data_IF_322949132852
#
_entry.id   IF_322949132852
#
_cell.length_a   1.000
_cell.length_b   1.000
_cell.length_c   1.000
_cell.angle_alpha   90.00
_cell.angle_beta   90.00
_cell.angle_gamma   90.00
#
_symmetry.space_group_name_H-M   'P 1'
#
loop_
_entity.id
_entity.type
_entity.pdbx_description
1 polymer ?
#
# COMPACT_ATOMS: atom_id res chain seq x y z
N UNK A 1 -4.70 -111.95 11.51
CA UNK A 1 -3.05 -111.30 11.80
C UNK A 1 -3.33 -109.92 11.51
N UNK A 2 -3.02 -109.29 12.67
CA UNK A 2 -3.30 -107.42 12.60
C UNK A 2 -1.74 -107.26 12.97
N UNK A 3 -1.45 -106.47 12.09
CA UNK A 3 -0.34 -105.12 12.27
C UNK A 3 -1.00 -103.88 11.66
N UNK A 4 -1.56 -102.80 12.47
CA UNK A 4 -0.89 -101.44 13.31
C UNK A 4 -0.47 -100.96 12.34
N UNK A 5 -0.38 -99.60 12.83
CA UNK A 5 -1.42 -98.18 12.34
C UNK A 5 0.52 -97.27 12.37
N UNK A 6 -0.54 -95.69 12.10
CA UNK A 6 0.15 -94.86 11.90
C UNK A 6 1.78 -94.10 11.49
N UNK A 7 1.76 -92.90 10.89
CA UNK A 7 2.66 -92.50 11.35
C UNK A 7 2.81 -90.54 11.09
N UNK A 8 2.57 -89.92 11.22
CA UNK A 8 3.27 -88.37 11.07
C UNK A 8 3.34 -87.86 9.49
N UNK A 9 3.30 -86.61 9.18
CA UNK A 9 3.58 -84.73 9.59
C UNK A 9 5.10 -84.84 8.73
N UNK A 10 5.36 -84.23 8.22
CA UNK A 10 4.64 -82.38 8.20
C UNK A 10 5.16 -81.58 6.70
N UNK A 11 3.90 -80.94 6.13
CA UNK A 11 4.48 -79.91 5.37
C UNK A 11 4.96 -79.24 4.76
N UNK A 12 5.59 -79.42 3.31
CA UNK A 12 5.81 -78.69 2.50
C UNK A 12 4.82 -77.64 2.17
N UNK A 13 5.17 -76.10 2.01
CA UNK A 13 4.39 -75.13 1.40
C UNK A 13 4.86 -73.92 1.56
N UNK A 14 5.69 -73.26 0.97
CA UNK A 14 5.38 -71.55 1.29
C UNK A 14 4.32 -71.14 0.73
N UNK A 15 4.03 -70.34 1.43
CA UNK A 15 2.11 -69.36 0.77
C UNK A 15 3.25 -68.22 0.32
N UNK A 16 2.85 -67.71 -0.82
CA UNK A 16 3.04 -66.68 -1.32
C UNK A 16 1.69 -66.01 -0.43
N UNK A 17 1.93 -64.27 -0.03
CA UNK A 17 1.08 -64.06 0.59
C UNK A 17 0.99 -62.77 -0.40
N UNK A 18 0.25 -62.51 -1.36
CA UNK A 18 -0.40 -60.79 -2.10
C UNK A 18 -1.38 -60.46 -1.19
N UNK A 19 -0.85 -59.25 -0.33
CA UNK A 19 -1.63 -58.54 0.51
C UNK A 19 -1.90 -57.30 -0.50
N UNK A 20 -2.79 -57.11 -1.01
CA UNK A 20 -3.40 -55.71 -1.59
C UNK A 20 -3.33 -54.73 -1.12
N UNK A 21 -2.31 -53.67 -1.66
CA UNK A 21 -2.04 -52.65 -1.22
C UNK A 21 -3.72 -51.48 -1.55
N UNK A 22 -3.79 -50.83 -0.52
CA UNK A 22 -5.38 -50.06 -0.06
C UNK A 22 -4.99 -48.68 -0.64
N UNK A 23 -4.37 -47.83 -1.86
CA UNK A 23 -3.41 -46.60 -1.88
C UNK A 23 -4.60 -45.56 -0.99
N UNK A 24 -4.83 -45.22 0.11
CA UNK A 24 -4.94 -44.30 0.85
C UNK A 24 -4.57 -42.60 0.31
N UNK A 25 -5.03 -42.19 -1.07
CA UNK A 25 -5.17 -41.12 -1.36
C UNK A 25 -5.22 -40.03 -0.51
N UNK A 26 -4.11 -39.67 0.60
CA UNK A 26 -4.29 -38.40 1.03
C UNK A 26 -4.60 -36.88 0.17
N UNK A 27 -5.33 -36.35 -0.19
CA UNK A 27 -5.42 -35.02 -0.66
C UNK A 27 -5.40 -34.33 0.28
N UNK A 28 -4.06 -33.73 -0.36
CA UNK A 28 -3.66 -32.14 0.51
C UNK A 28 -4.73 -31.37 0.56
N UNK A 29 -5.20 -30.92 1.51
CA UNK A 29 -6.20 -29.58 1.36
C UNK A 29 -5.34 -28.73 1.19
N UNK A 30 -5.64 -27.54 0.06
CA UNK A 30 -4.97 -26.22 -0.27
C UNK A 30 -4.96 -25.30 1.03
N UNK A 31 -3.69 -25.20 1.57
CA UNK A 31 -3.83 -23.72 2.55
C UNK A 31 -4.12 -22.65 1.90
N UNK A 32 -4.94 -22.16 1.59
CA UNK A 32 -5.59 -20.76 1.83
C UNK A 32 -4.22 -20.15 1.99
N UNK A 33 -3.30 -19.57 1.81
CA UNK A 33 -2.01 -18.61 1.77
C UNK A 33 -2.72 -17.61 2.80
N UNK A 34 -1.92 -17.62 3.61
CA UNK A 34 -2.16 -15.90 4.10
C UNK A 34 -1.61 -14.47 3.30
N UNK A 35 -2.81 -13.62 3.30
CA UNK A 35 -2.96 -12.45 2.38
C UNK A 35 -1.70 -12.00 2.91
N UNK A 36 -1.16 -11.57 1.55
CA UNK A 36 0.17 -10.70 1.93
C UNK A 36 -0.21 -9.31 2.26
N UNK A 37 0.12 -9.34 3.40
CA UNK A 37 0.35 -8.03 4.32
C UNK A 37 0.95 -6.88 3.53
N UNK A 38 1.54 -7.07 2.86
CA UNK A 38 2.61 -5.57 2.19
C UNK A 38 1.86 -5.47 1.31
N UNK A 39 0.90 -5.74 0.75
CA UNK A 39 0.03 -5.26 -0.27
C UNK A 39 -1.00 -4.04 0.38
N UNK A 40 -0.63 -3.04 -0.62
CA UNK A 40 -1.50 -1.48 -0.35
C UNK A 40 -2.94 -1.88 0.00
N UNK A 41 -3.69 -1.25 1.08
CA UNK A 41 -5.41 -1.25 1.48
C UNK A 41 -5.59 -0.41 2.01
N UNK A 42 -6.83 -0.19 1.24
CA UNK A 42 -8.06 0.98 1.94
C UNK A 42 -7.91 1.01 3.00
N UNK A 43 -8.17 2.15 4.17
CA UNK A 43 -8.13 2.14 5.44
C UNK A 43 -9.80 1.29 5.67
N UNK A 44 -10.74 1.02 4.88
CA UNK A 44 -11.63 0.50 4.95
C UNK A 44 -11.49 -1.31 4.79
N UNK A 45 -10.28 -1.73 4.65
CA UNK A 45 -9.62 -2.97 4.62
C UNK A 45 -9.22 -3.58 2.86
N UNK A 46 -10.15 -3.25 1.96
CA UNK A 46 -10.04 -3.35 0.31
C UNK A 46 -8.61 -3.21 -0.46
N UNK A 47 -8.23 -4.09 -0.76
CA UNK A 47 -6.70 -3.78 -1.73
C UNK A 47 -6.87 -3.13 -2.29
N UNK A 48 -6.47 -2.12 -2.77
CA UNK A 48 -5.84 -0.93 -3.64
C UNK A 48 -5.00 -0.28 -4.32
N UNK A 49 -4.29 -0.24 -5.10
CA UNK A 49 -3.37 0.43 -5.90
C UNK A 49 -4.10 1.56 -6.20
N UNK A 50 -3.21 3.18 -6.06
CA UNK A 50 -4.10 4.13 -6.57
C UNK A 50 -3.35 4.52 -7.93
N UNK A 51 -1.88 3.69 -8.33
CA UNK A 51 -1.52 3.70 -9.87
C UNK A 51 -2.04 3.09 -10.81
N UNK A 52 -3.25 2.09 -10.59
CA UNK A 52 -3.95 1.42 -10.99
C UNK A 52 -5.57 1.91 -11.77
N UNK A 53 -5.87 1.83 -13.11
CA UNK A 53 -7.04 2.57 -13.25
C UNK A 53 -7.00 3.02 -14.40
N UNK A 54 -7.92 3.75 -14.94
CA UNK A 54 -8.34 4.19 -16.49
C UNK A 54 -6.91 5.02 -17.32
N UNK A 55 -6.37 5.21 -18.06
CA UNK A 55 -5.04 6.01 -18.67
C UNK A 55 -5.71 6.82 -18.84
N UNK A 56 -4.81 8.23 -18.66
CA UNK A 56 -5.05 9.59 -18.37
C UNK A 56 -5.32 10.29 -17.41
N UNK A 57 -6.49 9.52 -16.29
CA UNK A 57 -6.61 9.87 -15.07
C UNK A 57 -5.48 10.63 -14.70
N UNK A 58 -5.48 11.95 -13.65
CA UNK A 58 -5.02 12.55 -12.93
C UNK A 58 -5.21 11.75 -11.25
N UNK A 59 -3.67 11.74 -10.74
CA UNK A 59 -3.88 11.08 -9.21
C UNK A 59 -3.17 12.08 -8.65
N UNK A 60 -3.88 12.35 -7.27
CA UNK A 60 -2.78 13.32 -6.02
C UNK A 60 -2.25 12.05 -4.58
N UNK A 61 -1.58 11.61 -4.72
CA UNK A 61 -1.25 10.95 -3.91
C UNK A 61 0.18 11.78 -2.64
N UNK A 62 -0.66 12.01 -1.15
CA UNK A 62 0.30 12.72 -0.74
C UNK A 62 0.31 11.38 1.00
N UNK A 63 2.00 11.50 1.05
CA UNK A 63 2.66 10.41 1.92
C UNK A 63 2.34 11.12 3.42
N UNK A 64 2.27 10.89 3.85
CA UNK A 64 1.93 11.26 5.56
C UNK A 64 1.93 10.68 6.55
N UNK A 65 2.50 10.65 8.03
CA UNK A 65 2.94 10.02 9.10
C UNK A 65 2.52 10.29 10.09
N UNK A 66 1.37 9.60 11.15
CA UNK A 66 0.90 10.05 12.00
C UNK A 66 1.76 10.86 13.83
N UNK A 67 2.83 10.63 13.47
CA UNK A 67 4.00 11.34 14.10
C UNK A 67 4.85 12.18 13.72
N UNK A 68 4.57 12.51 12.64
CA UNK A 68 5.00 13.88 11.74
C UNK A 68 4.27 14.80 11.88
N UNK A 69 5.26 15.49 12.74
CA UNK A 69 4.30 17.25 13.14
C UNK A 69 4.32 18.31 12.18
N UNK A 70 5.02 17.85 11.35
CA UNK A 70 5.34 18.46 9.91
C UNK A 70 3.99 18.41 8.89
N UNK A 71 3.70 17.07 9.01
CA UNK A 71 2.58 16.25 8.37
C UNK A 71 0.86 16.76 8.69
N UNK A 72 1.40 16.83 9.69
CA UNK A 72 0.11 17.24 10.99
C UNK A 72 -0.06 18.57 10.58
N UNK A 73 0.55 19.56 10.83
CA UNK A 73 0.72 20.69 10.67
C UNK A 73 0.34 21.06 9.24
N UNK A 74 0.81 20.04 8.23
CA UNK A 74 0.11 20.36 6.53
C UNK A 74 -1.22 19.89 6.54
N UNK A 75 -1.79 19.17 7.36
CA UNK A 75 -3.18 17.97 6.72
C UNK A 75 -4.20 19.13 6.76
N UNK A 76 -4.63 20.34 7.32
CA UNK A 76 -5.96 21.29 6.67
C UNK A 76 -4.99 21.81 5.05
N UNK A 77 -4.29 22.10 4.71
CA UNK A 77 -3.38 22.72 3.64
C UNK A 77 -4.08 21.25 2.54
N UNK A 78 -3.25 20.61 2.76
CA UNK A 78 -3.04 18.86 2.36
C UNK A 78 -5.62 18.73 1.98
N UNK A 79 -6.02 18.59 3.11
CA UNK A 79 -6.99 18.42 2.46
C UNK A 79 -7.99 19.74 1.78
N UNK A 80 -7.99 21.10 1.64
CA UNK A 80 -8.03 22.40 0.58
C UNK A 80 -7.87 21.86 -0.16
N UNK A 81 -6.74 21.18 -0.83
CA UNK A 81 -5.78 20.65 -1.94
C UNK A 81 -6.27 19.86 -2.56
N UNK A 82 -6.81 18.38 -2.11
CA UNK A 82 -7.29 17.52 -2.16
C UNK A 82 -8.74 18.46 -2.49
N UNK A 83 -9.54 18.70 -1.90
CA UNK A 83 -10.83 19.39 -2.66
C UNK A 83 -10.76 20.10 -3.87
N UNK A 84 -9.67 21.16 -3.90
CA UNK A 84 -9.59 21.89 -5.37
C UNK A 84 -9.28 20.76 -6.29
N UNK A 85 -8.31 19.72 -5.91
CA UNK A 85 -8.06 18.65 -6.70
C UNK A 85 -9.17 17.93 -7.25
N UNK A 86 -10.04 17.23 -6.29
CA UNK A 86 -11.29 16.58 -6.96
C UNK A 86 -12.16 17.39 -7.26
N UNK A 87 -12.52 18.62 -6.95
CA UNK A 87 -13.17 20.09 -7.76
C UNK A 87 -12.40 19.26 -9.41
N UNK A 88 -11.44 19.32 -9.67
CA UNK A 88 -11.24 19.35 -10.78
C UNK A 88 -10.67 18.13 -11.49
N UNK A 89 -11.48 16.79 -11.26
CA UNK A 89 -11.11 15.68 -12.03
C UNK A 89 -10.02 14.74 -11.32
N UNK A 90 -9.31 14.66 -10.17
CA UNK A 90 -8.31 14.55 -9.39
C UNK A 90 -8.95 13.34 -8.54
N UNK A 91 -8.00 12.22 -8.54
CA UNK A 91 -8.30 11.29 -7.46
C UNK A 91 -7.80 11.44 -6.79
N UNK A 92 -8.18 11.97 -5.14
CA UNK A 92 -7.21 11.94 -4.26
C UNK A 92 -6.59 10.55 -3.38
N UNK A 93 -5.65 10.45 -3.13
CA UNK A 93 -5.42 9.80 -1.92
C UNK A 93 -4.11 9.98 -0.84
N UNK A 94 -4.62 9.42 0.11
CA UNK A 94 -3.44 9.35 1.21
C UNK A 94 -2.75 8.39 1.87
N UNK A 95 -1.77 8.17 1.92
CA UNK A 95 -0.63 7.06 2.12
C UNK A 95 -0.21 7.25 2.88
N UNK A 96 -0.25 6.09 3.98
CA UNK A 96 0.46 5.75 5.29
C UNK A 96 1.34 4.55 5.23
N UNK A 97 2.84 4.76 4.92
CA UNK A 97 4.14 4.05 4.46
C UNK A 97 4.46 3.54 6.08
N UNK A 98 3.80 3.06 6.83
CA UNK A 98 4.56 2.29 8.10
C UNK A 98 3.61 1.02 8.13
N UNK A 99 4.80 0.09 8.63
CA UNK A 99 4.62 -1.47 8.60
C UNK A 99 4.14 -1.69 9.71
N UNK A 100 4.39 -0.94 11.10
CA UNK A 100 4.36 -0.91 12.66
C UNK A 100 3.27 -0.81 12.67
N UNK A 101 2.39 0.46 12.14
CA UNK A 101 1.40 1.11 12.77
C UNK A 101 -0.09 -0.12 12.04
N UNK A 102 -1.23 0.34 13.05
CA UNK A 102 -2.33 -0.72 13.12
C UNK A 102 -3.39 0.03 12.08
N UNK A 103 -4.45 -0.48 11.38
CA UNK A 103 -5.50 0.33 10.51
C UNK A 103 -5.79 1.23 11.52
N UNK A 104 -6.42 0.44 12.99
CA UNK A 104 -7.19 1.47 13.83
C UNK A 104 -7.16 2.93 13.87
N UNK A 105 -5.28 2.53 14.37
CA UNK A 105 -4.02 4.07 14.59
C UNK A 105 -4.09 5.15 13.36
N UNK A 106 -4.05 3.97 12.07
CA UNK A 106 -4.31 4.87 10.64
C UNK A 106 -5.30 5.55 10.51
N UNK A 107 -7.19 5.08 10.98
CA UNK A 107 -7.97 5.76 10.89
C UNK A 107 -8.44 6.56 11.59
N UNK A 108 -7.87 6.47 12.71
CA UNK A 108 -8.15 7.76 14.14
C UNK A 108 -7.14 8.91 13.82
N UNK A 109 -6.11 9.11 12.99
CA UNK A 109 -5.30 9.85 12.47
C UNK A 109 -6.26 10.54 11.27
N UNK A 110 -6.56 9.50 10.35
CA UNK A 110 -6.77 10.20 9.00
C UNK A 110 -8.40 11.02 9.56
N UNK A 111 -9.26 10.71 10.57
CA UNK A 111 -10.31 11.54 11.21
C UNK A 111 -9.66 12.52 11.62
N UNK A 112 -8.77 12.72 12.85
CA UNK A 112 -8.35 14.00 13.75
C UNK A 112 -7.99 14.88 13.02
N UNK A 113 -7.20 14.60 12.09
CA UNK A 113 -6.81 15.71 11.36
C UNK A 113 -7.49 16.18 9.66
N UNK A 114 -8.88 15.49 9.47
CA UNK A 114 -9.61 16.02 8.72
C UNK A 114 -9.39 15.33 7.15
N UNK A 115 -8.78 14.31 7.63
CA UNK A 115 -8.06 14.10 6.04
C UNK A 115 -8.75 12.86 5.37
N UNK A 116 -9.92 12.24 6.48
CA UNK A 116 -10.66 11.42 5.64
C UNK A 116 -11.99 11.42 4.84
N UNK A 117 -12.30 12.90 5.05
CA UNK A 117 -13.78 13.83 4.01
C UNK A 117 -13.16 13.52 2.86
N UNK A 118 -11.92 13.98 2.41
CA UNK A 118 -11.39 14.34 0.95
C UNK A 118 -10.45 13.52 0.04
N UNK A 119 -9.72 12.54 1.27
CA UNK A 119 -8.90 11.96 0.53
C UNK A 119 -9.28 9.95 0.58
N UNK A 120 -9.15 8.93 -0.30
CA UNK A 120 -8.95 7.47 -0.11
C UNK A 120 -7.60 7.42 0.92
N UNK A 121 -8.02 6.86 1.87
CA UNK A 121 -7.17 6.49 2.76
C UNK A 121 -6.19 5.40 2.50
N UNK A 122 -4.78 5.19 2.69
CA UNK A 122 -3.64 3.83 2.30
C UNK A 122 -3.36 3.17 2.81
N UNK A 123 -3.30 2.70 3.78
CA UNK A 123 -2.11 2.16 4.26
C UNK A 123 -1.19 0.98 3.06
N UNK A 124 0.46 1.30 3.53
CA UNK A 124 1.35 0.77 2.63
C UNK A 124 2.41 0.05 3.45
N UNK A 125 2.03 -0.43 4.01
CA UNK A 125 3.19 -1.14 5.16
C UNK A 125 4.54 -1.69 4.15
N UNK A 126 4.08 -2.32 3.14
CA UNK A 126 5.02 -2.80 1.96
C UNK A 126 6.06 -1.27 1.19
N UNK A 127 5.55 -0.60 1.95
CA UNK A 127 6.07 0.90 1.08
C UNK A 127 5.87 0.68 -0.84
N UNK A 128 5.08 -0.34 -1.55
CA UNK A 128 4.91 -0.28 -2.92
C UNK A 128 4.41 0.90 -3.40
N UNK A 129 3.52 1.96 -2.55
CA UNK A 129 3.61 3.11 -3.38
C UNK A 129 4.61 4.10 -2.91
N UNK A 130 5.20 3.65 -2.01
CA UNK A 130 6.46 5.04 -1.88
C UNK A 130 7.46 4.58 -3.17
N UNK A 131 7.88 3.07 -2.77
CA UNK A 131 8.72 3.00 -4.46
C UNK A 131 8.35 3.09 -5.66
N UNK A 132 7.15 3.06 -5.83
CA UNK A 132 7.03 3.47 -6.81
C UNK A 132 6.71 4.96 -7.34
N UNK A 133 6.03 5.63 -6.20
CA UNK A 133 6.41 7.17 -6.65
C UNK A 133 7.31 7.94 -6.82
N UNK A 134 8.74 7.49 -5.78
CA UNK A 134 9.65 7.71 -5.17
C UNK A 134 9.69 8.83 -4.18
N UNK A 135 8.70 8.57 -3.10
CA UNK A 135 8.30 9.42 -2.01
C UNK A 135 9.59 9.10 -0.93
N UNK A 136 10.01 10.13 0.11
CA UNK A 136 10.86 10.36 0.73
C UNK A 136 11.07 10.48 2.08
N UNK A 137 10.11 11.54 1.81
CA UNK A 137 9.62 12.00 3.30
C UNK A 137 8.35 12.49 3.86
N UNK A 138 7.95 12.47 4.78
CA UNK A 138 6.53 12.73 5.25
C UNK A 138 6.25 14.53 5.66
N UNK A 139 5.46 15.47 5.56
CA UNK A 139 4.86 15.35 4.00
C UNK A 139 5.12 15.45 2.84
N UNK A 140 4.82 14.51 1.61
CA UNK A 140 5.16 14.57 0.38
C UNK A 140 4.22 14.14 -0.60
N UNK A 141 3.88 15.23 -1.60
CA UNK A 141 2.82 15.27 -2.39
C UNK A 141 3.13 14.90 -3.72
N UNK A 142 2.65 14.01 -4.82
CA UNK A 142 2.92 13.68 -6.12
C UNK A 142 1.50 13.39 -6.95
N UNK A 143 1.28 14.51 -8.37
CA UNK A 143 0.74 14.97 -8.47
C UNK A 143 1.07 13.79 -10.06
N UNK A 144 0.17 13.01 -10.29
CA UNK A 144 0.30 12.04 -11.46
C UNK A 144 -0.37 11.79 -12.39
N UNK A 145 -0.04 11.19 -13.81
CA UNK A 145 -0.50 10.38 -14.56
C UNK A 145 -1.13 9.34 -14.72
N UNK A 146 -1.83 8.52 -14.62
CA UNK A 146 -2.09 6.94 -14.76
C UNK A 146 -1.94 6.89 -16.55
N UNK A 147 -0.68 5.67 -17.12
CA UNK A 147 -0.35 5.53 -18.13
C UNK A 147 -1.00 4.42 -18.52
N UNK A 148 -1.48 3.06 -17.69
CA UNK A 148 -1.94 1.94 -17.49
C UNK A 148 -1.12 0.81 -17.07
N UNK A 149 -1.37 0.06 -16.44
CA UNK A 149 -0.52 -1.48 -16.10
C UNK A 149 0.01 -0.83 -14.76
N UNK A 150 -0.70 -0.23 -14.08
CA UNK A 150 -0.04 0.38 -12.81
C UNK A 150 1.24 1.41 -12.97
N UNK A 151 1.50 2.10 -13.99
CA UNK A 151 2.62 2.84 -14.78
C UNK A 151 1.66 4.35 -14.70
N UNK A 152 2.89 5.22 -14.18
CA UNK A 152 2.54 6.92 -14.24
C UNK A 152 3.43 7.60 -15.00
N UNK A 153 2.99 8.43 -15.37
CA UNK A 153 3.98 10.14 -15.48
C UNK A 153 3.93 10.82 -13.83
N UNK A 154 4.83 10.83 -13.70
CA UNK A 154 5.18 12.03 -12.53
C UNK A 154 4.57 13.48 -13.45
N UNK A 155 4.00 14.42 -12.41
CA UNK A 155 3.79 15.56 -13.22
C UNK A 155 3.86 16.96 -11.92
N UNK A 156 3.91 16.61 -10.55
CA UNK A 156 4.62 17.06 -9.67
C UNK A 156 5.22 15.83 -8.25
N UNK A 157 6.45 16.33 -7.83
CA UNK A 157 7.04 16.15 -6.75
C UNK A 157 7.16 16.93 -5.42
N UNK A 158 6.66 16.80 -4.67
CA UNK A 158 7.54 18.05 -3.68
C UNK A 158 6.76 18.38 -2.43
N UNK A 159 6.89 19.38 -1.99
CA UNK A 159 6.36 19.87 -0.37
C UNK A 159 4.71 20.39 -1.04
N UNK A 160 3.77 20.26 0.05
CA UNK A 160 2.36 20.78 -0.25
C UNK A 160 2.68 22.69 -0.18
N UNK A 161 3.19 23.13 0.49
CA UNK A 161 3.37 24.24 0.90
C UNK A 161 4.54 24.53 1.35
N UNK A 162 5.00 26.36 2.01
CA UNK A 162 5.71 26.69 2.29
C UNK A 162 5.51 27.39 3.78
N UNK A 163 4.92 26.35 4.08
CA UNK A 163 4.45 26.66 5.76
C UNK A 163 5.59 26.23 7.01
N UNK A 164 6.66 25.32 6.47
CA UNK A 164 7.99 25.41 6.66
C UNK A 164 9.13 25.25 5.92
N UNK A 165 9.90 26.30 6.46
CA UNK A 165 11.28 26.47 5.48
C UNK A 165 12.08 25.79 5.27
N UNK A 166 12.09 24.85 6.71
CA UNK A 166 13.35 24.09 7.37
C UNK A 166 12.43 23.26 8.31
N UNK A 167 12.79 22.22 8.78
CA UNK A 167 12.94 20.91 9.88
C UNK A 167 12.98 22.31 11.29
N UNK A 168 12.03 22.45 12.03
CA UNK A 168 11.81 23.49 13.18
C UNK A 168 11.72 24.97 13.09
N UNK A 169 11.60 25.60 11.69
CA UNK A 169 11.61 26.82 11.16
C UNK A 169 9.87 26.63 10.44
N UNK A 170 8.82 26.72 11.38
CA UNK A 170 7.17 26.86 10.97
C UNK A 170 7.19 28.24 10.96
N UNK A 171 7.01 28.75 9.68
CA UNK A 171 5.86 30.17 9.65
C UNK A 171 4.27 30.52 10.51
N UNK A 172 4.02 31.22 10.53
CA UNK A 172 2.32 31.50 10.96
C UNK A 172 1.79 31.06 10.11
N UNK A 173 2.00 31.23 8.45
CA UNK A 173 0.88 30.74 7.99
C UNK A 173 1.64 30.57 6.26
N UNK A 174 1.80 29.54 5.52
CA UNK A 174 2.03 29.56 4.03
C UNK A 174 2.38 30.57 3.23
N UNK A 175 3.08 30.99 2.64
CA UNK A 175 2.78 32.27 0.86
C UNK A 175 2.72 31.26 -0.27
N UNK A 176 3.13 30.41 -0.15
CA UNK A 176 2.93 29.41 -1.50
C UNK A 176 2.45 28.16 -1.35
N UNK A 177 1.50 28.37 -2.25
CA UNK A 177 0.89 26.87 -1.98
C UNK A 177 0.83 26.15 -3.64
N UNK A 178 2.47 25.87 -3.54
CA UNK A 178 3.27 24.77 -4.34
C UNK A 178 2.31 23.23 -5.13
N UNK A 179 1.92 22.94 -3.86
CA UNK A 179 0.95 21.66 -4.13
C UNK A 179 -0.61 21.84 -5.38
N UNK A 180 -0.84 23.03 -4.47
CA UNK A 180 -1.92 23.65 -5.34
C UNK A 180 -1.72 24.46 -6.53
N UNK A 181 -0.82 24.83 -6.76
CA UNK A 181 -0.56 25.47 -8.40
C UNK A 181 -0.32 24.46 -9.11
N UNK A 182 0.68 23.98 -8.82
CA UNK A 182 0.47 22.45 -9.56
C UNK A 182 -0.77 21.84 -10.13
N UNK A 183 -1.37 21.30 -9.20
CA UNK A 183 -2.49 20.80 -9.35
C UNK A 183 -3.64 21.67 -10.57
N UNK A 184 -3.69 23.09 -9.77
CA UNK A 184 -4.38 23.78 -11.21
C UNK A 184 -3.92 23.84 -12.87
N UNK A 185 -2.20 23.79 -12.46
CA UNK A 185 -1.76 24.04 -13.86
C UNK A 185 -1.97 23.03 -14.71
N UNK A 186 -1.87 21.60 -13.67
CA UNK A 186 -1.70 20.48 -14.42
C UNK A 186 -3.27 20.28 -14.74
N UNK A 187 -4.39 20.65 -14.16
CA UNK A 187 -5.91 20.49 -14.52
C UNK A 187 -6.43 21.83 -16.01
N UNK A 188 -5.53 22.28 -16.16
CA UNK A 188 -5.52 23.03 -17.01
C UNK A 188 -5.04 23.14 -18.12
N UNK A 189 -4.43 22.20 -18.21
CA UNK A 189 -3.65 21.03 -19.28
C UNK A 189 -2.10 21.76 -19.31
N UNK A 190 -1.74 22.56 -18.36
CA UNK A 190 -0.58 23.18 -18.27
C UNK A 190 0.81 22.42 -17.48
N UNK A 191 1.69 22.57 -17.98
CA UNK A 191 3.05 21.88 -17.35
C UNK A 191 2.76 22.30 -15.54
N UNK A 192 3.29 21.97 -14.60
CA UNK A 192 3.66 22.23 -13.28
C UNK A 192 5.17 23.16 -13.61
N UNK A 193 5.45 24.31 -12.90
CA UNK A 193 6.04 24.84 -12.53
C UNK A 193 7.50 24.11 -12.62
N UNK A 194 8.92 24.09 -12.74
CA UNK A 194 9.82 23.59 -12.46
C UNK A 194 10.93 24.37 -12.33
N UNK A 195 12.15 24.24 -10.85
CA UNK A 195 12.13 23.23 -10.67
C UNK A 195 11.10 23.14 -9.18
N UNK A 196 10.51 21.59 -9.15
CA UNK A 196 9.43 21.66 -8.23
C UNK A 196 10.22 21.94 -6.75
N UNK A 197 9.50 22.30 -5.67
CA UNK A 197 10.36 22.71 -4.42
C UNK A 197 10.26 21.01 -3.47
N UNK A 198 11.50 20.83 -3.10
CA UNK A 198 11.44 19.86 -2.45
C UNK A 198 10.51 19.84 -0.64
N UNK A 199 10.06 18.66 -0.50
CA UNK A 199 9.87 18.20 0.56
C UNK A 199 10.18 18.41 1.82
N UNK A 200 9.71 18.84 2.75
CA UNK A 200 10.90 18.83 3.91
C UNK A 200 10.11 18.14 5.22
N UNK A 201 10.51 16.89 5.57
CA UNK A 201 9.52 16.21 6.72
C UNK A 201 10.73 15.32 7.58
N UNK A 202 9.43 14.58 8.09
CA UNK A 202 10.51 13.14 8.73
C UNK A 202 10.69 12.21 7.45
N UNK A 203 11.45 11.25 7.66
CA UNK A 203 12.01 10.73 6.49
C UNK A 203 11.19 9.35 6.71
N UNK A 204 10.97 8.74 5.49
CA UNK A 204 10.48 7.70 5.36
C UNK A 204 11.18 6.35 5.16
N UNK A 205 11.40 5.60 6.14
CA UNK A 205 12.28 4.86 6.56
C UNK A 205 12.24 3.86 4.71
N UNK A 206 13.58 3.87 4.36
CA UNK A 206 13.51 2.44 3.08
C UNK A 206 13.76 1.25 3.36
N UNK A 207 12.87 0.48 2.94
CA UNK A 207 13.03 -1.22 3.39
C UNK A 207 14.33 -1.46 2.65
N UNK A 208 15.66 -1.95 3.13
CA UNK A 208 16.30 -2.65 2.52
C UNK A 208 15.95 -3.70 1.59
#
# INVERSE_FOLDING_TARGET
>A
MHRRPQIHWLCVGCAFALALSSAVSCTSVPTAGHPDESVPRALTGEPIDPLDGEPGTLVLVAFVGPECPIANACAPYLADDARTASGLGVECFIVYPFHDLSMATLRDHARDFGLAPTFIAVSDPGRRIVRALGATVTPEAILARRLGGGQVEILYRGRVNDLYSAIGRRRPQPIHHDLRDAVVAVAAGQAASKPWPPAIGCIIEQAD
#
